data_IF_441104301013
#
_entry.id   IF_441104301013
#
_cell.length_a   1.000
_cell.length_b   1.000
_cell.length_c   1.000
_cell.angle_alpha   90.00
_cell.angle_beta   90.00
_cell.angle_gamma   90.00
#
_symmetry.space_group_name_H-M   'P 1'
#
loop_
_entity.id
_entity.type
_entity.pdbx_description
1 polymer ?
#
# COMPACT_ATOMS: atom_id res chain seq x y z
N UNK A 1 12.44 9.86 5.20
CA UNK A 1 11.01 9.81 5.16
C UNK A 1 10.33 9.48 6.64
N UNK A 2 9.42 9.63 6.85
CA UNK A 2 8.80 9.20 8.17
C UNK A 2 7.76 7.89 8.65
N UNK A 3 8.22 6.64 8.75
CA UNK A 3 7.62 6.06 8.30
C UNK A 3 6.65 5.37 9.88
N UNK A 4 7.14 5.44 10.70
CA UNK A 4 6.51 6.06 11.83
C UNK A 4 5.06 6.82 11.80
N UNK A 5 4.63 7.64 11.17
CA UNK A 5 3.63 8.24 10.46
C UNK A 5 2.54 7.51 10.39
N UNK A 6 3.05 6.58 10.07
CA UNK A 6 2.01 5.53 8.93
C UNK A 6 1.40 3.98 9.73
N UNK A 7 0.04 4.03 9.64
CA UNK A 7 -0.68 2.59 10.56
C UNK A 7 0.31 1.28 10.24
N UNK A 8 0.16 0.31 11.03
CA UNK A 8 0.46 -0.93 10.86
C UNK A 8 -0.32 -1.54 9.07
N UNK A 9 -1.32 -1.15 9.24
CA UNK A 9 -2.04 -1.31 8.46
C UNK A 9 -2.29 -0.35 7.21
N UNK A 10 -1.90 0.04 6.06
CA UNK A 10 -2.13 0.89 4.99
C UNK A 10 -3.23 0.83 4.32
N UNK A 11 -3.86 2.10 3.70
CA UNK A 11 -4.76 1.82 2.78
C UNK A 11 -5.23 2.41 1.72
N UNK A 12 -6.01 2.86 0.72
CA UNK A 12 -5.71 3.58 -0.51
C UNK A 12 -4.96 4.71 -0.46
N UNK A 13 -5.36 5.24 0.78
CA UNK A 13 -5.07 7.01 0.91
C UNK A 13 -3.45 7.08 1.36
N UNK A 14 -3.05 6.54 1.93
CA UNK A 14 -1.61 5.78 2.85
C UNK A 14 -0.73 5.81 1.57
N UNK A 15 -0.59 4.70 0.80
CA UNK A 15 -0.42 4.21 -0.27
C UNK A 15 -0.19 5.28 -1.65
N UNK A 16 -1.19 5.77 -1.61
CA UNK A 16 -1.48 7.25 -2.99
C UNK A 16 0.10 8.52 -2.02
N UNK A 17 -0.21 8.46 -0.69
CA UNK A 17 0.74 9.64 -0.09
C UNK A 17 1.83 9.15 -0.48
N UNK A 18 1.83 7.87 -0.41
CA UNK A 18 3.76 7.39 -0.27
C UNK A 18 4.10 7.64 -1.43
N UNK A 19 3.64 7.06 -2.57
CA UNK A 19 4.06 6.96 -3.80
C UNK A 19 3.48 7.98 -4.51
N UNK A 20 3.20 9.20 -4.25
CA UNK A 20 2.51 10.57 -5.11
C UNK A 20 1.83 10.47 -5.74
N UNK A 21 0.54 8.86 -6.19
CA UNK A 21 0.35 8.87 -7.15
C UNK A 21 -1.02 8.96 -7.28
N UNK A 22 -1.95 8.62 -8.23
CA UNK A 22 -3.38 9.46 -8.71
C UNK A 22 -3.78 8.06 -7.70
N UNK A 23 -5.36 8.33 -7.87
CA UNK A 23 -6.46 7.16 -7.26
C UNK A 23 -6.34 5.97 -8.69
N UNK A 24 -6.44 6.46 -9.86
CA UNK A 24 -6.16 5.29 -10.58
C UNK A 24 -5.26 4.30 -10.53
N UNK A 25 -3.69 4.98 -10.41
CA UNK A 25 -2.88 4.09 -10.58
C UNK A 25 -2.87 3.20 -9.31
N UNK A 26 -3.09 3.85 -7.99
CA UNK A 26 -3.44 2.89 -6.71
C UNK A 26 -4.24 1.93 -7.23
N UNK A 27 -5.21 2.36 -7.37
CA UNK A 27 -6.40 0.82 -7.60
C UNK A 27 -5.63 0.01 -8.77
N UNK A 28 -5.53 0.51 -10.16
CA UNK A 28 -4.52 -0.82 -10.76
C UNK A 28 -3.64 -1.57 -9.86
N UNK A 29 -2.38 -1.03 -8.88
CA UNK A 29 -1.61 -1.63 -8.52
C UNK A 29 -2.20 -2.47 -7.31
N UNK A 30 -3.19 -2.03 -6.67
CA UNK A 30 -4.11 -2.82 -5.49
C UNK A 30 -5.04 -3.55 -6.08
N UNK A 31 -5.49 -3.53 -7.16
CA UNK A 31 -5.30 -4.46 -8.33
C UNK A 31 -5.43 -6.28 -8.40
N UNK A 32 -4.10 -5.71 -9.12
CA UNK A 32 -2.96 -6.65 -9.25
C UNK A 32 -1.67 -6.41 -8.36
N UNK A 33 -1.60 -6.35 -6.81
CA UNK A 33 -0.64 -6.35 -6.29
C UNK A 33 0.63 -7.16 -6.42
N UNK A 34 2.15 -6.80 -6.39
CA UNK A 34 2.84 -7.43 -6.45
C UNK A 34 3.42 -8.09 -4.94
N UNK A 35 2.41 -8.16 -4.36
CA UNK A 35 2.86 -8.10 -2.69
C UNK A 35 1.16 -8.46 -2.29
N UNK A 36 0.71 -8.92 -0.74
CA UNK A 36 -0.67 -9.55 -0.11
C UNK A 36 -1.19 -8.23 0.39
N UNK A 37 -1.87 -8.49 -0.09
CA UNK A 37 -3.53 -7.94 -0.21
C UNK A 37 -4.34 -8.58 0.33
N UNK A 38 -5.42 -7.62 1.88
CA UNK A 38 -6.52 -7.92 2.22
C UNK A 38 -7.41 -7.36 1.49
N UNK A 39 -8.78 -7.78 1.38
CA UNK A 39 -10.03 -6.65 1.65
C UNK A 39 -10.72 -7.07 2.89
N UNK A 40 -11.33 -5.90 3.29
CA UNK A 40 -12.02 -5.99 4.54
C UNK A 40 -13.55 -5.18 4.05
N UNK A 41 -14.34 -5.88 3.75
CA UNK A 41 -15.31 -5.23 2.73
C UNK A 41 -14.54 -4.79 1.78
N UNK A 42 -15.33 -3.29 1.32
CA UNK A 42 -14.93 -2.93 -0.27
C UNK A 42 -13.95 -1.73 -0.14
N UNK A 43 -12.66 -2.62 1.34
CA UNK A 43 -11.50 -1.46 1.71
C UNK A 43 -10.49 -2.60 1.45
N UNK A 44 -9.28 -1.97 0.66
CA UNK A 44 -8.23 -2.40 0.65
C UNK A 44 -7.32 -2.77 2.08
N UNK A 45 -6.25 -3.46 2.43
CA UNK A 45 -5.45 -3.26 3.66
C UNK A 45 -4.27 -4.33 3.10
N UNK A 46 -3.54 -3.12 3.55
CA UNK A 46 -2.14 -3.54 3.02
C UNK A 46 -1.34 -3.55 3.95
N UNK A 47 -0.17 -4.51 4.80
CA UNK A 47 0.59 -4.76 6.13
C UNK A 47 2.38 -3.64 5.76
N UNK A 48 1.92 -2.52 6.32
CA UNK A 48 3.03 -1.61 6.27
C UNK A 48 4.22 -2.41 6.25
N UNK A 49 4.74 -2.92 6.79
CA UNK A 49 5.87 -3.86 6.49
C UNK A 49 6.05 -4.56 5.15
N UNK A 50 5.40 -5.41 4.53
CA UNK A 50 5.17 -6.06 3.45
C UNK A 50 5.15 -5.07 2.24
N UNK A 51 3.84 -4.02 2.62
CA UNK A 51 4.52 -3.25 1.46
C UNK A 51 6.16 -2.48 0.90
N UNK A 52 6.43 -2.12 2.45
CA UNK A 52 7.91 -1.27 2.32
C UNK A 52 8.76 -2.39 1.95
N UNK A 53 8.72 -3.65 2.67
CA UNK A 53 10.04 -4.66 1.76
C UNK A 53 9.68 -4.60 0.10
N UNK A 54 8.51 -4.83 -0.64
CA UNK A 54 8.43 -4.84 -2.09
C UNK A 54 9.27 -3.27 -2.16
N UNK A 55 8.50 -2.35 -1.99
CA UNK A 55 8.83 -1.07 -2.25
C UNK A 55 10.65 -0.88 -1.87
N UNK A 56 10.72 -1.36 -1.68
CA UNK A 56 12.66 -1.28 -1.31
C UNK A 56 13.47 -2.38 -2.14
N UNK A 57 12.85 -3.23 -2.92
CA UNK A 57 13.58 -4.24 -3.42
C UNK A 57 13.53 -5.19 -2.52
N UNK A 58 13.23 -5.80 -2.05
CA UNK A 58 13.65 -6.66 -0.58
C UNK A 58 12.60 -8.00 -0.53
N UNK A 59 11.86 -7.90 -1.78
CA UNK A 59 11.11 -9.01 -2.46
C UNK A 59 11.98 -10.47 -2.52
#
# INVERSE_FOLDING_TARGET
>A
MDLEKYPNSLDVKHIKEILGIGQRQVNELLNDPPFHVVRVGKKFVVSKHIFFRWFMGLS
#
